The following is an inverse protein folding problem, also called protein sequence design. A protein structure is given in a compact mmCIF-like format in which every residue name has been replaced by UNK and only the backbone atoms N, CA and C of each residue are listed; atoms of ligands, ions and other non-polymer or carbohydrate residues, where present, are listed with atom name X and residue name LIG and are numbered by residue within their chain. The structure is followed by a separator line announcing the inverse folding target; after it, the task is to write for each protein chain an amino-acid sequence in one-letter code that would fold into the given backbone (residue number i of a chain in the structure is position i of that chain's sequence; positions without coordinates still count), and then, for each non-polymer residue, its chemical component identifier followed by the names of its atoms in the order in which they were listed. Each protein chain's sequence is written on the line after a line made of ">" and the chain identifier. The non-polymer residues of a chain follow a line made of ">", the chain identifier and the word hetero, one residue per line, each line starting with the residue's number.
data_IF_322291784920
#
_entry.id   IF_322291784920
#
_cell.length_a   1.000
_cell.length_b   1.000
_cell.length_c   1.000
_cell.angle_alpha   90.00
_cell.angle_beta   90.00
_cell.angle_gamma   90.00
#
_symmetry.space_group_name_H-M   'P 1'
#
loop_
_entity.id
_entity.type
_entity.pdbx_description
1 polymer ?
#
# COMPACT_ATOMS: atom_id res chain seq x y z
N UNK A 1 0.85 39.14 -0.50
CA UNK A 1 0.82 38.60 -2.01
C UNK A 1 1.93 38.41 -2.80
N UNK A 2 2.08 36.98 -2.64
CA UNK A 2 3.48 36.53 -3.49
C UNK A 2 2.42 35.91 -4.67
N UNK A 3 2.98 36.24 -6.56
CA UNK A 3 2.40 35.32 -7.42
C UNK A 3 2.61 34.12 -7.26
N UNK A 4 2.01 33.45 -7.54
CA UNK A 4 2.81 31.69 -7.96
C UNK A 4 2.73 31.90 -9.28
N UNK A 5 4.08 31.27 -9.63
CA UNK A 5 4.26 31.31 -11.49
C UNK A 5 3.17 30.12 -11.78
N UNK A 6 2.13 30.51 -12.39
CA UNK A 6 1.34 29.48 -13.36
C UNK A 6 2.12 28.68 -14.55
N UNK A 7 3.05 27.55 -14.37
CA UNK A 7 3.63 26.39 -15.33
C UNK A 7 3.31 25.69 -14.40
N UNK A 8 2.98 24.10 -14.79
CA UNK A 8 3.06 22.64 -15.05
C UNK A 8 1.81 21.78 -14.70
N UNK A 9 0.58 22.21 -14.72
CA UNK A 9 -0.52 21.49 -14.43
C UNK A 9 -0.63 20.36 -15.34
N UNK A 10 -0.06 20.86 -16.58
CA UNK A 10 -0.13 20.20 -17.82
C UNK A 10 0.82 19.11 -18.27
N UNK A 11 1.60 19.10 -17.10
CA UNK A 11 2.58 17.93 -17.89
C UNK A 11 3.06 16.28 -17.31
N UNK A 12 2.11 16.53 -16.22
CA UNK A 12 1.92 15.24 -15.41
C UNK A 12 1.02 14.18 -15.39
N UNK A 13 0.01 14.94 -16.65
CA UNK A 13 -1.06 14.38 -17.12
C UNK A 13 -0.50 13.49 -18.69
N UNK A 14 0.47 14.19 -19.53
CA UNK A 14 0.40 13.68 -20.29
C UNK A 14 1.80 12.52 -20.76
N UNK A 15 2.14 12.23 -19.41
CA UNK A 15 3.08 10.69 -20.02
C UNK A 15 2.28 9.57 -19.71
N UNK A 16 0.90 9.62 -19.80
CA UNK A 16 0.48 8.13 -19.72
C UNK A 16 -0.98 8.65 -21.47
N UNK A 17 -0.44 9.58 -22.45
CA UNK A 17 -2.03 9.20 -23.31
C UNK A 17 -0.92 9.03 -24.76
N UNK A 18 0.40 8.86 -25.19
CA UNK A 18 0.70 8.74 -26.51
C UNK A 18 0.81 7.33 -27.06
N UNK A 19 0.47 6.29 -26.72
CA UNK A 19 0.47 4.93 -27.52
C UNK A 19 -0.45 4.19 -26.96
N UNK A 20 -1.78 4.46 -27.88
CA UNK A 20 -2.98 3.97 -27.77
C UNK A 20 -3.17 3.54 -29.15
N UNK A 21 -2.94 2.20 -29.66
CA UNK A 21 -3.41 0.97 -30.31
C UNK A 21 -4.34 0.33 -29.62
N UNK A 22 -5.88 -0.09 -29.60
CA UNK A 22 -6.23 -0.83 -29.02
C UNK A 22 -5.38 -2.20 -28.64
N UNK A 23 -4.88 -2.78 -27.46
CA UNK A 23 -4.00 -3.58 -27.16
C UNK A 23 -5.00 -4.47 -26.43
N UNK A 24 -5.42 -5.68 -27.69
CA UNK A 24 -6.27 -6.68 -26.99
C UNK A 24 -5.77 -7.28 -25.55
N UNK A 25 -6.97 -7.13 -24.43
CA UNK A 25 -6.76 -7.35 -23.14
C UNK A 25 -6.67 -9.01 -23.18
N UNK A 26 -5.13 -9.56 -22.54
CA UNK A 26 -5.21 -10.99 -22.22
C UNK A 26 -5.50 -11.53 -20.40
N UNK A 27 -6.60 -12.38 -20.89
CA UNK A 27 -7.36 -13.28 -19.50
C UNK A 27 -5.85 -13.66 -18.97
N UNK A 28 -5.82 -13.95 -17.74
CA UNK A 28 -5.14 -14.56 -16.20
C UNK A 28 -4.46 -15.96 -17.51
N UNK A 29 -2.82 -15.96 -17.43
CA UNK A 29 -2.27 -16.73 -18.00
C UNK A 29 -2.09 -18.09 -16.43
N UNK A 30 -2.78 -18.52 -16.66
CA UNK A 30 -2.76 -20.06 -15.85
C UNK A 30 -1.07 -20.71 -16.62
N UNK A 31 -0.03 -20.76 -16.00
CA UNK A 31 1.05 -21.62 -16.19
C UNK A 31 0.44 -22.94 -15.92
N UNK A 32 0.73 -23.89 -16.72
CA UNK A 32 0.45 -25.63 -16.21
C UNK A 32 0.73 -25.45 -15.37
N UNK A 33 0.59 -26.44 -13.96
CA UNK A 33 2.03 -26.99 -13.28
C UNK A 33 2.66 -28.15 -13.77
N UNK A 34 4.23 -27.91 -13.72
CA UNK A 34 4.71 -28.82 -14.12
C UNK A 34 5.56 -28.83 -15.03
N UNK A 35 6.75 -27.52 -14.85
CA UNK A 35 8.42 -27.82 -15.72
C UNK A 35 9.26 -27.63 -14.17
N UNK A 36 10.20 -29.09 -14.33
CA UNK A 36 10.67 -29.19 -12.96
C UNK A 36 11.83 -27.78 -12.52
N UNK A 37 11.57 -27.68 -11.28
CA UNK A 37 12.17 -26.11 -11.03
C UNK A 37 11.41 -25.05 -11.12
N UNK A 38 10.19 -24.68 -11.72
CA UNK A 38 9.18 -23.61 -11.97
C UNK A 38 8.45 -23.64 -10.28
N UNK A 39 8.59 -22.25 -9.35
CA UNK A 39 7.94 -22.00 -8.53
C UNK A 39 6.59 -22.89 -8.14
N UNK A 40 6.32 -23.21 -6.79
CA UNK A 40 4.43 -23.90 -7.36
C UNK A 40 3.40 -22.55 -7.25
N UNK A 41 3.03 -22.71 -8.99
CA UNK A 41 2.12 -21.41 -9.21
C UNK A 41 1.05 -20.68 -8.29
N UNK A 42 1.52 -19.70 -7.66
CA UNK A 42 0.92 -18.81 -7.08
C UNK A 42 0.32 -18.11 -8.24
N UNK A 43 -0.93 -17.62 -8.24
CA UNK A 43 -1.49 -16.94 -8.86
C UNK A 43 -1.09 -15.37 -8.47
N UNK A 44 -1.07 -14.55 -9.87
CA UNK A 44 -0.76 -13.58 -9.41
C UNK A 44 -1.23 -12.24 -8.59
N UNK A 45 -2.71 -13.05 -8.67
CA UNK A 45 -3.33 -12.08 -7.71
C UNK A 45 -3.41 -12.09 -6.29
N UNK A 46 -2.46 -13.00 -5.83
CA UNK A 46 -1.58 -13.07 -4.77
C UNK A 46 -1.06 -12.41 -4.16
N UNK A 47 0.09 -11.27 -4.79
CA UNK A 47 0.39 -10.62 -4.90
C UNK A 47 0.19 -9.33 -3.99
N UNK A 48 0.50 -9.15 -2.92
CA UNK A 48 0.82 -7.63 -2.43
C UNK A 48 2.01 -6.91 -2.44
N UNK A 49 1.76 -6.12 -1.61
CA UNK A 49 3.14 -5.26 -1.68
C UNK A 49 4.52 -6.33 -1.27
N UNK A 50 5.55 -5.45 -1.26
CA UNK A 50 6.44 -6.10 -1.21
C UNK A 50 6.66 -7.66 -1.53
N UNK A 51 6.89 -8.75 -0.74
CA UNK A 51 6.69 -9.69 -0.43
C UNK A 51 5.60 -10.46 -0.18
N UNK A 52 4.84 -9.29 0.48
CA UNK A 52 3.24 -9.98 1.31
C UNK A 52 2.33 -10.66 -0.13
N UNK A 53 1.30 -11.60 0.59
CA UNK A 53 0.45 -12.32 0.16
C UNK A 53 -1.05 -11.73 0.54
N UNK A 54 -1.85 -11.76 -0.59
CA UNK A 54 -3.03 -11.36 -0.53
C UNK A 54 -4.02 -12.82 -0.89
N UNK A 55 -5.46 -13.05 -0.36
CA UNK A 55 -6.11 -13.99 -0.81
C UNK A 55 -6.13 -14.41 -2.52
N UNK A 56 -6.59 -15.59 -2.95
CA UNK A 56 -6.08 -15.83 -4.67
C UNK A 56 -7.22 -15.29 -5.54
N UNK A 57 -8.43 -14.90 -4.38
CA UNK A 57 -9.80 -14.45 -5.35
C UNK A 57 -9.38 -12.68 -4.93
N UNK A 58 -8.48 -11.95 -4.46
CA UNK A 58 -8.13 -11.19 -4.46
C UNK A 58 -8.74 -10.37 -5.96
N UNK A 59 -9.01 -9.43 -6.27
CA UNK A 59 -9.16 -8.89 -7.62
C UNK A 59 -7.71 -7.51 -7.76
N UNK A 60 -7.06 -7.93 -9.00
CA UNK A 60 -5.95 -7.04 -9.64
C UNK A 60 -6.19 -6.26 -10.78
N UNK A 61 -6.49 -4.73 -10.62
CA UNK A 61 -6.94 -4.04 -11.58
C UNK A 61 -5.78 -3.66 -12.25
N UNK A 62 -5.19 -4.63 -13.24
CA UNK A 62 -4.26 -4.46 -14.14
C UNK A 62 -4.00 -4.51 -15.35
N UNK A 63 -3.29 -3.92 -15.71
CA UNK A 63 -2.85 -4.17 -17.77
C UNK A 63 -2.33 -5.10 -17.66
N UNK A 64 -1.77 -6.52 -18.72
CA UNK A 64 -0.65 -7.38 -19.15
C UNK A 64 -0.39 -6.97 -20.40
N UNK A 65 1.09 -7.25 -20.98
CA UNK A 65 1.26 -6.93 -22.05
C UNK A 65 2.51 -7.68 -21.68
N UNK A 66 2.98 -8.60 -23.26
CA UNK A 66 3.96 -9.07 -23.77
C UNK A 66 4.74 -8.70 -24.31
N UNK A 67 6.38 -8.70 -23.83
CA UNK A 67 7.17 -7.90 -24.43
C UNK A 67 8.37 -9.04 -25.06
N UNK A 68 8.64 -9.95 -25.62
CA UNK A 68 9.15 -10.74 -25.87
C UNK A 68 9.04 -12.38 -24.83
N UNK A 69 10.15 -12.39 -24.20
CA UNK A 69 9.93 -13.32 -23.04
C UNK A 69 9.83 -12.66 -21.55
N UNK A 70 9.42 -11.19 -21.34
CA UNK A 70 8.61 -10.55 -20.38
C UNK A 70 7.09 -10.44 -20.32
N UNK A 71 6.67 -11.00 -19.29
CA UNK A 71 5.25 -10.31 -18.82
C UNK A 71 4.95 -8.92 -18.44
N UNK A 72 4.40 -7.93 -18.74
CA UNK A 72 4.68 -7.04 -18.00
C UNK A 72 3.23 -6.64 -17.53
N UNK A 73 3.69 -6.05 -16.07
CA UNK A 73 1.84 -5.81 -15.32
C UNK A 73 2.56 -4.38 -15.19
N UNK A 74 1.28 -3.53 -15.40
CA UNK A 74 1.13 -2.07 -14.98
C UNK A 74 -0.16 -1.81 -13.84
N UNK A 75 0.39 -1.82 -12.52
CA UNK A 75 -1.01 -1.62 -12.22
C UNK A 75 -0.56 0.08 -11.10
N UNK A 76 -1.63 0.71 -10.81
CA UNK A 76 -1.68 1.83 -10.23
C UNK A 76 -3.11 2.57 -10.02
N UNK A 77 -3.16 3.55 -9.11
CA UNK A 77 -4.33 4.80 -9.33
C UNK A 77 -3.88 5.82 -8.41
N UNK A 78 -4.60 6.79 -8.91
CA UNK A 78 -4.19 8.17 -8.44
C UNK A 78 -6.04 8.53 -7.97
N UNK A 79 -5.83 9.64 -7.33
CA UNK A 79 -7.39 10.46 -6.43
C UNK A 79 -7.35 11.68 -6.49
N UNK A 80 -7.65 12.40 -7.32
CA UNK A 80 -8.28 13.96 -7.60
C UNK A 80 -8.82 14.03 -6.08
N UNK A 81 -8.78 14.33 -5.30
CA UNK A 81 -9.38 15.14 -3.92
C UNK A 81 -9.43 16.29 -3.71
N UNK A 82 -10.38 16.72 -3.13
CA UNK A 82 -10.75 17.49 -2.24
C UNK A 82 -11.17 17.09 -0.79
N UNK A 83 -10.28 17.24 0.17
CA UNK A 83 -10.23 16.81 1.14
C UNK A 83 -10.78 17.88 2.49
N UNK A 84 -11.40 17.68 3.39
CA UNK A 84 -11.49 18.59 4.54
C UNK A 84 -12.17 17.58 5.75
N UNK A 85 -10.93 18.49 6.90
CA UNK A 85 -10.81 17.76 8.24
C UNK A 85 -11.45 18.90 9.00
N UNK A 86 -13.03 18.79 9.81
CA UNK A 86 -13.03 19.92 10.26
C UNK A 86 -12.44 20.33 11.75
N UNK A 87 -12.68 21.74 12.10
CA UNK A 87 -12.48 22.49 13.23
C UNK A 87 -10.90 22.77 13.88
N UNK A 88 -11.46 23.23 14.77
CA UNK A 88 -10.00 23.47 15.57
C UNK A 88 -8.41 23.36 15.06
N UNK A 89 -8.20 22.06 14.91
CA UNK A 89 -6.94 21.52 14.49
C UNK A 89 -7.00 20.71 12.73
N UNK A 90 -8.37 21.37 12.37
CA UNK A 90 -8.61 20.39 10.91
C UNK A 90 -7.92 21.71 9.61
N UNK A 91 -8.18 20.96 8.43
CA UNK A 91 -8.03 21.90 7.30
C UNK A 91 -8.25 21.31 6.06
N UNK A 92 -8.14 21.73 4.77
CA UNK A 92 -8.61 21.88 3.81
C UNK A 92 -7.70 21.61 2.83
N UNK A 93 -7.98 20.80 2.01
CA UNK A 93 -7.34 20.57 0.35
C UNK A 93 -7.14 20.10 -0.86
N UNK A 94 -6.98 20.84 -1.66
CA UNK A 94 -7.04 20.03 -2.89
C UNK A 94 -5.58 19.74 -3.28
N UNK A 95 -5.38 18.11 -3.51
CA UNK A 95 -4.52 17.52 -3.76
C UNK A 95 -4.92 15.92 -4.70
N UNK A 96 -3.59 15.56 -5.04
CA UNK A 96 -3.78 14.08 -5.93
C UNK A 96 -2.91 13.24 -5.25
N UNK A 97 -3.25 12.21 -4.30
CA UNK A 97 -3.03 10.92 -4.41
C UNK A 97 -2.60 10.28 -5.47
N UNK A 98 -1.29 9.34 -5.08
CA UNK A 98 -1.43 8.79 -6.07
C UNK A 98 -0.34 7.45 -6.20
N UNK A 99 -0.22 6.85 -7.24
CA UNK A 99 1.03 5.63 -7.10
C UNK A 99 0.55 4.91 -8.75
N UNK A 100 1.87 4.19 -9.39
CA UNK A 100 2.09 3.34 -10.54
C UNK A 100 2.76 2.31 -10.15
N UNK A 101 3.13 1.48 -10.96
CA UNK A 101 3.61 0.32 -10.46
C UNK A 101 3.87 -0.43 -11.75
N UNK A 102 5.19 -0.27 -12.21
CA UNK A 102 5.63 -1.69 -13.62
C UNK A 102 6.23 -2.83 -12.56
N UNK A 103 5.63 -3.85 -13.06
CA UNK A 103 6.41 -5.44 -12.58
C UNK A 103 6.76 -6.36 -13.95
N UNK A 104 7.71 -6.77 -14.08
CA UNK A 104 7.98 -7.48 -15.44
C UNK A 104 8.49 -8.54 -15.19
N UNK A 105 8.46 -9.75 -15.70
CA UNK A 105 8.37 -11.07 -14.75
C UNK A 105 8.48 -12.22 -16.34
N UNK A 106 9.93 -12.67 -15.84
CA UNK A 106 10.30 -14.14 -17.02
C UNK A 106 10.82 -15.35 -15.78
N UNK A 107 10.57 -16.37 -16.68
CA UNK A 107 11.50 -17.34 -16.36
C UNK A 107 13.03 -17.00 -15.96
N UNK A 108 13.79 -18.13 -15.73
CA UNK A 108 15.43 -17.71 -15.39
C UNK A 108 15.81 -18.52 -14.33
N UNK A 109 16.36 -19.62 -15.54
CA UNK A 109 16.99 -20.85 -15.22
C UNK A 109 16.29 -21.98 -14.80
N UNK A 110 16.41 -22.20 -13.39
CA UNK A 110 15.31 -23.22 -12.91
C UNK A 110 13.84 -22.53 -11.94
N UNK A 111 14.20 -21.33 -12.23
CA UNK A 111 12.79 -20.09 -11.25
C UNK A 111 12.78 -19.39 -12.28
N UNK A 112 11.96 -18.62 -11.53
CA UNK A 112 11.22 -17.05 -12.02
C UNK A 112 12.08 -15.82 -11.59
N UNK A 113 12.49 -14.59 -11.94
CA UNK A 113 12.75 -13.38 -11.76
C UNK A 113 11.64 -12.31 -11.91
N UNK A 114 11.80 -11.25 -11.37
CA UNK A 114 10.47 -10.47 -11.39
C UNK A 114 10.90 -9.20 -10.93
N UNK A 115 11.35 -8.12 -11.65
CA UNK A 115 11.82 -6.45 -11.56
C UNK A 115 10.80 -5.51 -11.21
N UNK A 116 10.59 -4.92 -10.09
CA UNK A 116 9.39 -4.05 -9.69
C UNK A 116 10.04 -2.56 -9.69
N UNK A 117 9.10 -2.02 -10.46
CA UNK A 117 9.46 -0.16 -9.88
C UNK A 117 8.39 0.17 -9.77
N UNK A 118 7.90 1.22 -8.39
CA UNK A 118 6.83 1.76 -8.09
C UNK A 118 7.34 3.49 -7.82
N UNK A 119 6.49 4.05 -8.33
CA UNK A 119 6.57 5.47 -7.82
C UNK A 119 5.51 6.04 -7.74
N UNK A 120 5.71 7.48 -6.95
CA UNK A 120 4.06 8.68 -6.70
C UNK A 120 4.76 9.54 -7.11
N UNK A 121 3.65 10.63 -7.68
CA UNK A 121 4.06 11.94 -7.84
C UNK A 121 3.41 12.99 -6.54
N UNK A 122 3.21 12.71 -5.49
CA UNK A 122 2.66 12.91 -4.26
C UNK A 122 3.52 14.17 -3.63
N UNK A 123 4.68 14.41 -3.65
CA UNK A 123 5.51 15.66 -3.59
C UNK A 123 5.47 16.63 -4.22
N UNK A 124 4.90 16.41 -5.13
CA UNK A 124 4.63 17.30 -6.47
C UNK A 124 3.13 17.85 -6.68
N UNK A 125 2.14 16.58 -6.08
CA UNK A 125 0.73 16.67 -6.24
C UNK A 125 0.54 17.46 -4.96
N UNK A 126 0.34 16.61 -3.58
CA UNK A 126 -0.09 17.02 -2.31
C UNK A 126 1.18 18.08 -1.80
N UNK A 127 2.43 17.85 -2.19
CA UNK A 127 3.25 18.72 -1.19
C UNK A 127 3.89 18.10 0.28
N UNK A 128 5.31 18.82 0.39
CA UNK A 128 5.99 18.45 1.10
C UNK A 128 5.25 18.02 3.03
N UNK A 129 4.04 18.58 3.20
CA UNK A 129 3.40 18.71 3.78
C UNK A 129 2.51 17.60 4.65
N UNK A 130 1.87 16.50 3.06
CA UNK A 130 1.31 15.84 2.82
C UNK A 130 -0.54 16.76 2.86
N UNK A 131 -1.44 15.80 3.27
CA UNK A 131 -2.90 16.21 2.99
C UNK A 131 -3.39 15.95 4.58
N UNK A 132 -4.55 16.52 4.48
CA UNK A 132 -5.02 16.80 6.49
C UNK A 132 -5.66 15.49 6.16
N UNK A 133 -5.73 14.97 7.76
CA UNK A 133 -5.57 13.55 8.44
C UNK A 133 -6.19 13.94 9.82
N UNK A 134 -6.86 14.32 10.22
CA UNK A 134 -7.19 14.38 11.90
C UNK A 134 -6.44 13.18 12.23
N UNK A 135 -6.01 13.09 13.72
CA UNK A 135 -5.17 12.45 14.82
C UNK A 135 -4.17 11.87 14.16
N UNK A 136 -3.66 11.90 13.18
CA UNK A 136 -2.69 11.26 12.19
C UNK A 136 -1.29 11.92 12.82
N UNK A 137 -0.13 10.85 13.25
CA UNK A 137 0.93 11.37 13.39
C UNK A 137 1.97 10.22 13.08
N UNK A 138 2.95 10.33 13.36
CA UNK A 138 4.36 9.54 13.04
C UNK A 138 4.91 9.42 12.02
N UNK A 139 5.28 11.11 12.08
CA UNK A 139 6.51 11.36 10.72
C UNK A 139 6.61 13.23 11.16
N UNK A 140 8.00 13.30 11.13
CA UNK A 140 8.56 15.11 11.19
C UNK A 140 8.21 16.05 10.07
N UNK A 141 8.27 16.77 10.01
CA UNK A 141 8.30 18.02 8.71
C UNK A 141 9.50 19.06 9.32
N UNK A 142 10.08 19.60 8.86
CA UNK A 142 11.32 20.73 8.91
C UNK A 142 11.72 20.54 10.99
N UNK A 143 11.68 19.44 11.01
CA UNK A 143 12.44 19.16 12.39
C UNK A 143 11.20 19.50 13.68
N UNK A 144 10.01 19.18 13.33
CA UNK A 144 9.45 18.83 14.19
C UNK A 144 7.76 17.97 13.81
N UNK A 145 7.60 17.22 15.08
CA UNK A 145 6.38 16.13 14.52
C UNK A 145 5.45 16.78 13.80
N UNK A 146 4.94 15.88 12.29
CA UNK A 146 3.84 16.42 11.91
C UNK A 146 2.74 15.79 12.47
N UNK A 147 1.45 16.81 12.67
CA UNK A 147 0.17 15.97 13.31
C UNK A 147 -1.06 16.36 12.62
N UNK A 148 -2.06 15.61 12.65
CA UNK A 148 -3.14 16.41 12.04
C UNK A 148 -2.96 16.11 9.91
N UNK A 149 -2.20 15.42 9.98
CA UNK A 149 -1.65 15.50 8.47
C UNK A 149 -0.84 13.89 7.82
N UNK A 150 -1.41 13.32 6.77
CA UNK A 150 -0.80 12.16 6.04
C UNK A 150 0.40 12.64 5.57
N UNK A 151 1.89 12.41 5.87
CA UNK A 151 2.73 12.52 4.66
C UNK A 151 2.24 12.16 3.43
N UNK A 152 3.64 12.78 2.28
CA UNK A 152 3.60 12.04 0.88
C UNK A 152 4.25 10.84 0.97
N UNK A 153 3.84 10.13 -0.12
CA UNK A 153 4.74 9.34 -0.39
C UNK A 153 6.10 9.83 -0.93
N UNK A 154 7.19 8.76 -0.97
CA UNK A 154 8.10 9.31 -1.50
C UNK A 154 8.12 8.98 -2.95
N UNK A 155 9.25 9.65 -4.04
CA UNK A 155 8.77 9.46 -5.57
C UNK A 155 9.21 8.16 -5.71
N UNK A 156 10.33 7.29 -5.32
CA UNK A 156 10.71 6.08 -4.95
C UNK A 156 10.14 5.44 -4.26
N UNK A 157 8.96 4.35 -4.32
CA UNK A 157 8.05 3.92 -3.58
C UNK A 157 8.97 2.50 -3.49
N UNK A 158 9.01 1.81 -4.61
CA UNK A 158 9.49 0.24 -5.11
C UNK A 158 10.73 0.45 -6.21
N UNK A 159 11.77 0.00 -6.07
CA UNK A 159 12.79 -0.75 -6.69
C UNK A 159 13.12 -1.82 -6.55
N UNK A 160 12.97 -3.13 -7.14
CA UNK A 160 13.06 -4.66 -6.52
C UNK A 160 13.38 -5.53 -7.59
N UNK A 161 14.20 -6.37 -7.37
CA UNK A 161 14.59 -7.67 -7.45
C UNK A 161 14.05 -8.61 -6.97
N UNK A 162 12.85 -9.51 -7.33
CA UNK A 162 12.69 -10.73 -6.72
C UNK A 162 12.68 -12.04 -7.40
N UNK A 163 13.89 -12.77 -7.05
CA UNK A 163 13.97 -14.22 -8.01
C UNK A 163 13.44 -15.39 -7.10
N UNK A 164 12.50 -16.46 -7.42
CA UNK A 164 12.25 -17.44 -6.73
C UNK A 164 12.30 -18.72 -7.39
N UNK A 165 13.00 -19.97 -6.59
CA UNK A 165 13.00 -21.26 -7.13
C UNK A 165 12.64 -21.96 -6.22
N UNK A 166 12.08 -23.22 -7.17
CA UNK A 166 11.59 -24.15 -6.57
C UNK A 166 12.59 -25.01 -6.45
N UNK A 167 12.84 -25.90 -5.06
CA UNK A 167 13.93 -26.70 -4.86
C UNK A 167 13.25 -28.25 -4.32
N UNK A 168 11.90 -28.23 -4.09
CA UNK A 168 11.44 -29.74 -3.75
C UNK A 168 10.00 -29.48 -4.85
N UNK A 169 9.03 -30.49 -4.62
CA UNK A 169 8.04 -30.65 -5.55
C UNK A 169 7.00 -29.20 -4.88
N UNK A 170 6.88 -28.86 -3.73
CA UNK A 170 5.98 -28.08 -2.92
C UNK A 170 6.68 -27.20 -2.02
N UNK A 171 8.04 -27.06 -2.40
CA UNK A 171 8.84 -26.00 -1.60
C UNK A 171 9.74 -25.10 -2.38
N UNK A 172 9.38 -23.70 -2.44
CA UNK A 172 10.34 -22.74 -3.03
C UNK A 172 11.10 -21.60 -1.78
N UNK A 173 11.81 -21.21 -2.49
CA UNK A 173 12.58 -20.09 -2.35
C UNK A 173 12.71 -19.11 -2.58
N UNK A 174 12.61 -17.70 -2.12
CA UNK A 174 12.73 -16.61 -2.20
C UNK A 174 13.31 -15.65 -1.95
N UNK A 175 14.04 -14.85 -2.83
CA UNK A 175 14.97 -13.67 -2.59
C UNK A 175 14.85 -12.21 -3.27
N UNK A 176 14.46 -11.73 -2.05
CA UNK A 176 13.73 -9.98 -2.57
C UNK A 176 15.57 -9.33 -2.53
N UNK A 177 15.21 -8.23 -2.95
CA UNK A 177 16.53 -7.13 -2.80
C UNK A 177 16.00 -6.17 -4.03
N UNK A 178 15.70 -4.97 -2.45
CA UNK A 178 15.40 -3.98 -3.12
C UNK A 178 15.93 -2.64 -2.42
N UNK A 179 16.62 -1.77 -3.43
CA UNK A 179 16.97 -0.50 -3.06
C UNK A 179 16.08 0.79 -2.45
N UNK A 180 15.21 0.27 -2.93
CA UNK A 180 13.99 1.00 -1.72
C UNK A 180 12.76 -0.10 -2.15
N UNK A 181 11.89 -0.47 -1.05
CA UNK A 181 10.89 -1.55 -1.16
C UNK A 181 10.45 -1.50 0.39
N UNK A 182 9.87 -3.21 0.35
CA UNK A 182 8.71 -3.27 1.90
C UNK A 182 9.96 -4.52 2.03
N UNK A 183 10.27 -4.13 3.72
CA UNK A 183 10.64 -5.35 4.54
C UNK A 183 9.03 -6.32 4.83
N UNK A 184 9.65 -7.64 5.37
CA UNK A 184 8.97 -8.85 5.49
C UNK A 184 8.38 -8.15 7.15
N UNK A 185 7.64 -7.11 7.15
CA UNK A 185 6.93 -6.35 8.49
C UNK A 185 6.08 -5.25 8.11
N UNK A 186 4.87 -6.22 8.58
CA UNK A 186 3.21 -5.80 8.64
C UNK A 186 2.70 -6.40 7.38
N UNK A 187 0.92 -5.82 7.62
CA UNK A 187 0.22 -6.74 6.89
C UNK A 187 0.87 -6.26 5.01
N UNK A 188 -0.10 -6.53 3.80
CA UNK A 188 -0.11 -6.12 2.59
C UNK A 188 -0.72 -4.21 2.98
N UNK A 189 0.32 -3.23 2.31
CA UNK A 189 0.65 -2.00 2.41
C UNK A 189 -0.96 -1.60 1.84
N UNK A 190 -1.67 -0.79 2.58
CA UNK A 190 -2.88 0.12 2.64
C UNK A 190 -3.49 0.24 0.88
N UNK A 191 -2.37 0.89 0.00
CA UNK A 191 -2.80 0.99 -1.46
C UNK A 191 -3.13 -0.13 -2.40
N UNK A 192 -2.17 -0.73 -1.59
CA UNK A 192 -2.62 -2.52 -2.19
C UNK A 192 -3.82 -3.57 -1.62
N UNK A 193 -4.09 -3.08 -0.29
CA UNK A 193 -5.20 -3.99 0.02
C UNK A 193 -6.32 -3.73 -0.74
N UNK A 194 -7.06 -4.73 -1.38
CA UNK A 194 -8.44 -4.39 -2.01
C UNK A 194 -9.73 -4.27 -1.09
N UNK A 195 -9.84 -4.35 0.38
CA UNK A 195 -10.79 -3.96 0.94
C UNK A 195 -10.09 -2.17 1.72
N UNK A 196 -9.09 -1.53 1.27
CA UNK A 196 -8.91 -0.04 1.47
C UNK A 196 -8.88 0.38 0.07
N UNK A 197 -8.67 -0.22 -0.89
CA UNK A 197 -8.10 0.59 -2.68
C UNK A 197 -9.39 1.46 -3.17
N UNK A 198 -10.82 1.35 -2.31
CA UNK A 198 -11.82 2.44 -2.68
C UNK A 198 -11.53 4.25 -1.56
N UNK A 199 -11.06 3.75 -0.75
CA UNK A 199 -10.90 5.00 0.08
C UNK A 199 -9.68 5.24 -0.38
N UNK A 200 -8.92 6.95 -0.50
CA UNK A 200 -8.38 7.90 -0.68
C UNK A 200 -7.40 8.14 0.12
N UNK A 201 -7.95 8.15 1.47
CA UNK A 201 -7.28 8.29 2.81
C UNK A 201 -5.95 7.24 3.76
N UNK A 202 -5.19 7.72 3.90
CA UNK A 202 -4.51 6.77 4.62
C UNK A 202 -4.97 5.89 6.23
N UNK A 203 -4.98 4.82 6.68
CA UNK A 203 -5.25 4.28 8.01
C UNK A 203 -4.66 5.53 9.38
N UNK A 204 -5.18 5.74 10.09
CA UNK A 204 -4.66 7.07 11.38
C UNK A 204 -3.60 5.81 11.90
N UNK A 205 -3.97 4.78 11.77
CA UNK A 205 -3.32 3.54 12.61
C UNK A 205 -2.02 2.95 11.00
N UNK A 206 -1.56 3.86 10.25
CA UNK A 206 -0.72 3.67 8.97
C UNK A 206 0.70 3.52 9.63
N UNK A 207 1.57 3.97 10.51
CA UNK A 207 2.95 3.76 11.19
C UNK A 207 2.84 2.47 12.31
N UNK A 208 1.60 2.26 12.78
CA UNK A 208 1.70 1.08 13.77
C UNK A 208 1.23 -0.51 13.35
N UNK A 209 1.10 -0.55 11.45
CA UNK A 209 0.90 -1.79 10.86
C UNK A 209 1.83 -1.62 9.79
N UNK A 210 1.77 -0.70 8.78
CA UNK A 210 2.31 -0.65 7.32
C UNK A 210 2.95 0.35 7.13
N UNK A 211 3.58 0.86 8.30
CA UNK A 211 4.73 2.45 7.71
C UNK A 211 5.64 2.33 7.50
N UNK A 212 6.08 1.00 7.43
CA UNK A 212 7.10 0.35 6.61
C UNK A 212 7.47 0.00 5.23
N UNK A 213 6.33 0.35 4.52
CA UNK A 213 6.46 -0.13 3.18
C UNK A 213 7.02 0.88 2.20
N UNK A 214 8.06 1.49 2.76
CA UNK A 214 8.51 2.41 2.19
C UNK A 214 9.63 2.73 2.97
N UNK A 215 11.08 1.59 2.27
CA UNK A 215 11.96 1.69 3.45
C UNK A 215 13.33 1.76 2.30
N UNK A 216 14.50 1.96 2.39
CA UNK A 216 15.66 2.66 1.67
C UNK A 216 16.57 1.58 2.14
N UNK A 217 16.69 0.36 1.44
CA UNK A 217 17.51 -0.72 1.77
C UNK A 217 17.05 -1.64 2.29
N UNK A 218 16.83 -2.75 1.90
CA UNK A 218 15.97 -4.20 1.87
C UNK A 218 16.37 -5.42 1.30
N UNK A 219 16.46 -6.23 2.34
CA UNK A 219 16.75 -7.97 1.90
C UNK A 219 16.15 -8.57 2.59
N UNK A 220 15.32 -9.21 1.80
CA UNK A 220 14.78 -10.15 2.03
C UNK A 220 14.37 -12.18 1.59
N UNK A 221 15.10 -12.68 2.29
CA UNK A 221 14.64 -14.42 2.51
C UNK A 221 13.56 -14.85 2.70
N UNK A 222 12.73 -15.68 2.21
CA UNK A 222 12.01 -16.64 2.34
C UNK A 222 11.59 -18.31 1.94
N UNK A 223 11.25 -19.00 2.05
CA UNK A 223 10.45 -20.63 2.31
C UNK A 223 8.78 -20.02 1.93
N UNK A 224 8.34 -20.98 0.46
CA UNK A 224 6.81 -20.68 0.60
C UNK A 224 6.48 -22.40 -0.27
N UNK A 225 5.38 -22.49 -0.05
CA UNK A 225 4.49 -23.75 -0.32
C UNK A 225 3.15 -22.85 -0.90
N UNK A 226 2.41 -24.16 -1.33
CA UNK A 226 1.31 -23.07 -2.31
C UNK A 226 0.29 -22.00 -1.25
N UNK A 227 0.10 -22.81 0.35
CA UNK A 227 -0.55 -22.40 1.36
C UNK A 227 0.24 -21.48 2.66
N UNK A 228 1.76 -21.85 2.39
CA UNK A 228 2.68 -21.39 3.26
C UNK A 228 3.84 -20.49 3.06
N UNK A 229 4.12 -19.65 3.88
CA UNK A 229 5.49 -18.69 3.27
C UNK A 229 5.82 -18.32 4.98
N UNK A 230 7.19 -18.48 5.11
CA UNK A 230 8.09 -17.80 6.21
C UNK A 230 9.49 -16.77 5.53
N UNK A 231 9.15 -15.71 6.18
CA UNK A 231 10.16 -14.94 5.45
C UNK A 231 10.74 -13.68 6.54
N UNK A 232 11.70 -13.79 6.17
CA UNK A 232 12.37 -12.71 6.89
C UNK A 232 13.62 -11.66 6.55
N UNK A 233 13.33 -10.46 7.00
CA UNK A 233 14.25 -9.39 6.50
C UNK A 233 15.45 -8.77 7.24
N UNK A 234 16.64 -8.01 6.73
CA UNK A 234 17.41 -7.31 7.00
C UNK A 234 16.75 -5.75 6.27
N UNK A 235 16.78 -4.57 7.03
CA UNK A 235 16.85 -2.94 6.64
C UNK A 235 16.98 -2.55 6.87
N UNK A 236 16.73 -0.65 6.82
CA UNK A 236 17.07 0.47 7.45
C UNK A 236 15.61 0.24 7.96
N UNK A 237 15.91 0.71 9.32
CA UNK A 237 15.05 0.74 10.19
C UNK A 237 14.13 2.42 10.35
N UNK A 238 15.00 3.00 9.74
CA UNK A 238 14.59 4.67 9.84
C UNK A 238 13.66 4.74 8.48
N UNK A 239 12.62 5.67 9.15
CA UNK A 239 11.62 6.21 8.02
C UNK A 239 12.43 6.71 7.00
N UNK A 240 11.91 7.34 6.00
CA UNK A 240 12.41 8.69 5.07
C UNK A 240 12.56 9.57 5.17
N UNK A 241 13.65 10.37 4.93
CA UNK A 241 13.94 11.48 4.75
C UNK A 241 12.42 12.67 4.38
N UNK A 242 12.96 13.91 4.71
CA UNK A 242 11.91 15.00 4.12
C UNK A 242 11.75 15.09 2.87
N UNK A 243 13.12 15.17 2.01
CA UNK A 243 13.07 14.96 0.85
C UNK A 243 12.87 13.65 -0.23
N UNK A 244 11.22 14.22 -0.42
CA UNK A 244 10.33 12.84 -0.45
C UNK A 244 11.58 12.18 -2.65
N UNK A 245 12.11 13.08 -2.60
CA UNK A 245 12.60 13.01 -4.43
C UNK A 245 13.58 12.14 -4.51
N UNK A 246 14.47 11.93 -3.40
CA UNK A 246 15.50 11.55 -3.64
C UNK A 246 15.54 9.84 -3.06
N UNK A 247 16.93 9.45 -3.32
CA UNK A 247 17.09 8.21 -2.83
C UNK A 247 18.05 8.34 -1.18
N UNK A 248 16.90 8.18 0.14
CA UNK A 248 17.81 8.05 0.86
C UNK A 248 18.63 7.09 1.40
N UNK A 249 20.22 7.41 1.29
CA UNK A 249 20.75 6.53 1.72
C UNK A 249 22.00 6.98 2.78
N UNK A 250 21.87 8.37 3.48
CA UNK A 250 22.60 8.96 3.99
C UNK A 250 22.36 8.25 5.08
N UNK A 251 23.87 8.13 6.26
CA UNK A 251 23.69 7.28 7.28
C UNK A 251 23.19 5.55 7.15
N UNK A 252 22.27 5.45 6.58
CA UNK A 252 22.06 4.13 6.45
C UNK A 252 22.70 2.90 6.41
N UNK A 253 21.99 2.29 7.16
CA UNK A 253 22.52 0.74 7.63
C UNK A 253 21.77 -0.28 7.44
N UNK A 254 21.80 -1.65 7.31
CA UNK A 254 21.03 -2.61 7.48
C UNK A 254 20.96 -2.88 9.02
N UNK A 255 20.70 -2.49 9.73
CA UNK A 255 20.31 -2.35 11.07
C UNK A 255 19.29 -2.86 11.92
N UNK A 256 18.64 -3.05 11.57
CA UNK A 256 16.67 -3.28 11.64
C UNK A 256 16.56 -5.07 11.14
N UNK A 257 15.80 -5.81 11.57
CA UNK A 257 15.06 -7.18 11.23
C UNK A 257 14.17 -7.60 11.21
N UNK A 258 13.37 -8.08 10.34
CA UNK A 258 11.60 -8.29 11.00
C UNK A 258 12.22 -10.15 10.54
N UNK A 259 10.53 -10.73 10.49
CA UNK A 259 10.12 -12.12 10.32
C UNK A 259 8.71 -12.10 10.03
N UNK A 260 7.87 -12.37 9.34
CA UNK A 260 6.34 -12.68 8.92
C UNK A 260 6.24 -14.12 8.49
N UNK A 261 4.96 -14.65 8.73
CA UNK A 261 4.59 -15.55 8.78
C UNK A 261 3.66 -15.16 7.93
N UNK A 262 2.85 -16.07 6.60
CA UNK A 262 1.62 -16.15 5.59
C UNK A 262 1.16 -17.32 5.73
N UNK A 263 -0.27 -17.48 5.86
CA UNK A 263 -1.10 -19.02 5.64
C UNK A 263 -2.11 -18.15 4.93
N UNK A 264 -2.05 -18.78 3.43
CA UNK A 264 -3.50 -18.71 2.87
C UNK A 264 -4.14 -19.89 3.40
N UNK A 265 -5.83 -20.06 3.94
CA UNK A 265 -6.38 -20.94 4.50
C UNK A 265 -6.62 -21.95 3.14
N UNK A 266 -7.30 -20.69 2.27
CA UNK A 266 -8.10 -21.40 0.63
C UNK A 266 -7.85 -20.06 0.17
N UNK A 267 -8.46 -20.17 -0.90
CA UNK A 267 -8.55 -18.81 -1.97
C UNK A 267 -9.13 -17.60 -1.64
N UNK A 268 -9.85 -17.28 -0.47
CA UNK A 268 -10.32 -16.23 0.18
C UNK A 268 -9.95 -15.96 1.36
N UNK A 269 -9.28 -17.02 1.91
CA UNK A 269 -8.79 -16.58 3.19
C UNK A 269 -7.02 -16.46 3.25
N UNK A 270 -6.47 -15.18 3.44
CA UNK A 270 -5.35 -14.86 3.80
C UNK A 270 -4.85 -14.58 5.30
N UNK A 271 -4.38 -15.34 6.60
CA UNK A 271 -3.59 -14.57 7.61
C UNK A 271 -2.19 -14.52 7.86
N UNK A 272 -2.10 -13.21 8.30
CA UNK A 272 -0.62 -13.09 8.46
C UNK A 272 -0.03 -13.01 9.74
N UNK A 273 1.23 -12.86 10.05
CA UNK A 273 1.53 -12.55 11.71
C UNK A 273 3.38 -12.18 11.53
N UNK A 274 3.87 -11.02 12.44
CA UNK A 274 4.94 -10.31 12.41
C UNK A 274 4.86 -9.82 13.22
N UNK A 275 6.80 -9.91 13.17
CA UNK A 275 7.29 -9.36 14.50
C UNK A 275 9.03 -8.68 13.67
N UNK A 276 9.10 -7.09 14.00
CA UNK A 276 10.09 -6.17 14.05
C UNK A 276 10.94 -5.98 15.46
N UNK A 277 12.28 -5.86 14.70
CA UNK A 277 12.82 -4.72 15.42
C UNK A 277 13.53 -3.52 14.48
N UNK A 278 13.01 -2.30 14.74
CA UNK A 278 13.57 -0.99 14.15
C UNK A 278 14.66 -0.39 14.83
N UNK A 279 15.66 -0.23 14.49
CA UNK A 279 16.29 1.01 14.91
C UNK A 279 16.80 1.83 14.38
N UNK A 280 15.84 3.02 15.75
CA UNK A 280 16.14 4.36 15.28
C UNK A 280 15.35 4.80 14.02
N UNK A 281 13.87 4.41 14.05
CA UNK A 281 12.78 4.19 13.07
C UNK A 281 12.30 6.39 12.88
N UNK A 282 12.22 6.94 14.10
CA UNK A 282 11.57 8.35 13.80
C UNK A 282 13.02 9.47 13.75
N UNK A 283 13.03 10.14 12.77
CA UNK A 283 14.05 11.16 12.63
C UNK A 283 14.52 12.18 13.69
N UNK A 284 13.19 12.23 15.22
CA UNK A 284 12.95 13.10 15.85
C UNK A 284 13.60 12.48 16.93
N UNK A 285 13.70 11.16 17.08
CA UNK A 285 14.34 10.41 17.98
C UNK A 285 15.31 9.22 17.59
N UNK A 286 16.82 9.91 17.51
CA UNK A 286 17.61 8.84 16.22
C UNK A 286 17.85 7.58 17.54
N UNK A 287 17.57 8.40 19.11
CA UNK A 287 17.94 7.15 19.77
C UNK A 287 17.41 5.96 20.23
N UNK A 288 16.16 6.15 19.96
CA UNK A 288 15.15 5.17 20.23
C UNK A 288 15.12 4.40 19.55
N UNK A 289 14.65 3.02 19.77
CA UNK A 289 14.33 1.68 18.87
C UNK A 289 12.73 1.43 19.17
N UNK A 290 12.34 0.72 18.28
CA UNK A 290 11.35 -0.22 18.96
C UNK A 290 11.08 -1.52 18.22
N UNK A 291 10.49 -2.23 19.20
CA UNK A 291 9.19 -3.49 18.39
C UNK A 291 8.38 -3.37 17.77
N UNK A 292 7.84 -3.31 16.61
CA UNK A 292 6.69 -3.90 15.77
C UNK A 292 6.43 -4.89 15.28
N UNK A 293 5.23 -5.23 15.92
CA UNK A 293 4.60 -6.79 16.27
C UNK A 293 2.99 -6.43 15.83
N UNK A 294 2.48 -7.82 14.59
CA UNK A 294 1.28 -7.85 14.54
C UNK A 294 0.27 -8.78 14.14
N UNK A 295 -0.73 -8.74 13.48
CA UNK A 295 -1.21 -10.03 12.76
C UNK A 295 -2.67 -9.36 11.98
N UNK A 296 -2.65 -9.98 11.04
CA UNK A 296 -3.62 -9.46 9.71
C UNK A 296 -4.48 -10.93 9.59
N UNK A 297 -6.04 -10.72 9.30
CA UNK A 297 -6.91 -11.62 8.43
C UNK A 297 -7.45 -10.98 7.65
N UNK A 298 -6.92 -11.02 5.96
CA UNK A 298 -7.60 -10.77 5.21
C UNK A 298 -8.49 -11.80 4.13
N UNK A 299 -9.70 -11.49 3.95
CA UNK A 299 -10.56 -12.00 3.41
C UNK A 299 -10.53 -11.60 1.87
N UNK A 300 -11.16 -12.29 1.00
CA UNK A 300 -11.90 -12.10 -0.11
C UNK A 300 -12.86 -12.61 -0.74
N UNK A 301 -14.06 -12.57 -1.16
CA UNK A 301 -15.31 -13.21 -1.73
C UNK A 301 -15.52 -12.83 -2.83
N UNK A 302 -15.64 -14.10 -4.07
CA UNK A 302 -16.43 -13.45 -5.65
C UNK A 302 -17.86 -12.67 -5.47
N UNK A 303 -18.63 -11.78 -5.55
CA UNK A 303 -20.22 -11.92 -5.71
C UNK A 303 -20.26 -11.35 -6.89
N UNK A 304 -21.15 -13.33 -7.56
CA UNK A 304 -21.45 -12.74 -8.59
C UNK A 304 -19.92 -12.88 -9.62
N UNK A 305 -20.13 -12.49 -11.38
CA UNK A 305 -19.34 -12.31 -12.29
C UNK A 305 -18.28 -11.77 -11.75
N UNK A 306 -18.78 -10.16 -11.64
CA UNK A 306 -17.49 -9.07 -12.24
C UNK A 306 -17.62 -8.61 -10.63
N UNK A 307 -17.97 -8.88 -9.43
CA UNK A 307 -18.20 -8.26 -7.82
C UNK A 307 -17.13 -9.71 -7.23
N UNK A 308 -16.79 -8.39 -6.25
CA UNK A 308 -16.24 -8.89 -4.93
C UNK A 308 -16.53 -8.30 -3.47
N UNK A 309 -16.34 -8.94 -2.47
CA UNK A 309 -16.61 -8.41 -1.04
C UNK A 309 -15.10 -8.61 -0.36
N UNK A 310 -14.18 -7.59 -0.23
CA UNK A 310 -13.00 -7.53 0.75
C UNK A 310 -12.99 -7.19 1.74
N UNK A 311 -12.49 -7.76 2.93
CA UNK A 311 -12.30 -6.94 4.42
C UNK A 311 -10.73 -7.15 4.82
N UNK A 312 -10.29 -6.82 5.57
CA UNK A 312 -9.53 -6.80 6.63
C UNK A 312 -9.52 -6.62 8.33
N UNK A 313 -9.37 -7.72 9.01
CA UNK A 313 -8.95 -7.20 10.45
C UNK A 313 -7.51 -7.30 10.47
N UNK A 314 -7.18 -5.74 11.19
CA UNK A 314 -5.65 -6.16 11.72
C UNK A 314 -4.95 -5.29 12.99
N UNK A 315 -4.63 -6.53 13.75
CA UNK A 315 -3.65 -5.32 14.60
C UNK A 315 -2.39 -5.42 14.91
N UNK A 316 -1.87 -4.29 14.97
CA UNK A 316 -0.48 -3.69 15.32
C UNK A 316 0.29 -3.26 16.41
N UNK A 317 1.06 -3.39 17.01
CA UNK A 317 1.70 -2.72 18.31
C UNK A 317 3.19 -2.04 18.10
N UNK A 318 3.55 -1.29 18.60
CA UNK A 318 4.53 -0.27 18.61
C UNK A 318 5.26 -0.17 20.30
N UNK A 319 6.08 -1.04 20.39
CA UNK A 319 6.94 -1.31 22.12
C UNK A 319 8.34 -0.29 21.68
N UNK A 320 7.97 0.62 22.64
CA UNK A 320 9.58 1.47 22.67
C UNK A 320 10.26 0.92 23.32
N UNK A 321 11.33 0.79 23.42
CA UNK A 321 12.34 0.02 23.93
C UNK A 321 12.92 0.70 24.91
N UNK A 322 13.12 1.98 25.16
CA UNK A 322 13.21 2.97 26.37
C UNK A 322 12.14 2.86 27.62
N UNK A 323 11.14 2.78 27.24
CA UNK A 323 9.82 3.28 28.29
C UNK A 323 9.10 1.71 28.39
N UNK A 324 9.34 0.76 27.61
CA UNK A 324 8.83 -0.56 27.25
C UNK A 324 7.38 -0.24 27.32
N UNK A 325 7.05 1.34 26.93
CA UNK A 325 5.28 1.72 26.52
C UNK A 325 4.44 0.83 25.21
N UNK A 326 3.84 -0.03 25.25
CA UNK A 326 2.89 -0.83 24.47
C UNK A 326 1.92 0.29 23.88
N UNK A 327 2.02 0.27 22.50
CA UNK A 327 1.00 1.30 22.01
C UNK A 327 -0.03 0.27 20.54
N UNK A 328 -0.72 0.04 21.10
CA UNK A 328 -1.67 -1.31 20.40
C UNK A 328 -2.48 -0.15 19.34
N UNK A 329 -3.12 -0.87 17.62
CA UNK A 329 -3.72 -0.59 17.25
C UNK A 329 -4.96 -1.30 16.43
N UNK A 330 -5.69 -1.10 16.07
CA UNK A 330 -7.21 -1.90 15.82
C UNK A 330 -7.80 -1.62 14.72
N UNK A 331 -7.47 -2.36 13.20
CA UNK A 331 -8.56 -1.86 12.18
C UNK A 331 -9.49 -2.93 11.23
N UNK A 332 -10.67 -2.38 11.47
CA UNK A 332 -11.49 -3.31 10.86
C UNK A 332 -12.12 -2.53 9.19
N UNK A 333 -11.40 -3.20 7.92
CA UNK A 333 -11.95 -2.17 6.85
C UNK A 333 -12.73 -3.15 5.88
N UNK A 334 -13.35 -2.50 4.94
CA UNK A 334 -13.96 -3.39 4.19
C UNK A 334 -14.47 -3.37 2.98
N UNK A 335 -14.46 -3.28 1.73
CA UNK A 335 -15.06 -2.95 0.74
C UNK A 335 -15.98 -3.76 -0.12
N UNK A 336 -17.10 -3.51 -0.45
CA UNK A 336 -17.92 -4.42 -1.73
C UNK A 336 -17.90 -3.69 -2.91
N UNK A 337 -17.44 -4.46 -3.68
CA UNK A 337 -17.85 -3.74 -5.06
C UNK A 337 -18.93 -5.04 -5.67
N UNK A 338 -20.11 -4.72 -5.92
CA UNK A 338 -21.17 -5.74 -6.10
C UNK A 338 -21.46 -5.61 -7.86
N UNK A 339 -20.78 -5.10 -8.09
CA UNK A 339 -20.36 -5.22 -9.95
C UNK A 339 -18.97 -3.99 -10.35
N UNK A 340 -18.41 -4.22 -11.63
CA UNK A 340 -17.88 -3.24 -11.87
C UNK A 340 -18.05 -1.07 -11.79
N UNK A 341 -19.08 -0.84 -11.44
CA UNK A 341 -19.77 0.76 -11.23
C UNK A 341 -19.47 0.89 -9.78
N UNK A 342 -19.94 -0.31 -8.92
CA UNK A 342 -20.18 0.41 -7.54
C UNK A 342 -19.32 -0.18 -6.64
N UNK A 343 -18.71 0.59 -5.75
CA UNK A 343 -18.15 0.38 -4.71
C UNK A 343 -18.59 1.22 -3.90
N UNK A 344 -19.16 0.17 -2.37
CA UNK A 344 -19.41 0.80 -0.98
C UNK A 344 -17.84 0.19 0.20
N UNK A 345 -17.54 1.33 0.83
CA UNK A 345 -16.46 0.96 2.00
C UNK A 345 -16.84 1.48 3.03
N UNK A 346 -16.11 0.72 3.75
CA UNK A 346 -15.81 1.37 5.13
C UNK A 346 -14.36 1.53 5.94
N UNK A 347 -14.40 1.91 7.31
CA UNK A 347 -12.68 1.36 8.02
C UNK A 347 -13.54 1.90 9.48
N UNK A 348 -12.83 0.94 10.22
CA UNK A 348 -13.45 1.47 11.80
C UNK A 348 -12.09 1.10 12.45
N UNK A 349 -11.19 2.80 13.14
CA UNK A 349 -9.98 2.29 13.61
C UNK A 349 -9.96 2.29 15.29
N UNK A 350 -9.16 2.00 16.06
CA UNK A 350 -8.60 2.34 17.22
C UNK A 350 -7.47 2.49 17.25
N UNK A 351 -6.41 3.25 17.75
CA UNK A 351 -5.12 3.54 17.99
C UNK A 351 -4.86 4.58 19.63
N UNK A 352 -3.98 3.69 20.14
CA UNK A 352 -3.30 4.27 21.24
C UNK A 352 -2.40 5.64 20.67
N UNK A 353 -2.35 6.74 21.12
CA UNK A 353 -1.20 7.62 20.76
C UNK A 353 -0.64 8.37 21.81
N UNK A 354 0.62 9.17 21.99
CA UNK A 354 0.75 9.65 22.86
C UNK A 354 0.41 11.08 22.78
N UNK A 355 0.84 11.59 23.55
CA UNK A 355 0.85 13.52 24.03
C UNK A 355 1.91 14.45 22.92
N UNK A 356 2.84 13.51 22.97
CA UNK A 356 3.82 14.03 22.22
C UNK A 356 3.60 13.93 20.58
N UNK A 357 3.37 12.17 20.25
CA UNK A 357 2.78 12.15 18.77
C UNK A 357 1.48 13.28 18.08
N UNK A 358 0.68 13.40 19.45
CA UNK A 358 -0.55 14.72 19.17
C UNK A 358 -0.29 15.50 19.05
N UNK A 359 1.01 16.18 19.41
CA UNK A 359 1.19 17.84 19.90
C UNK A 359 0.73 18.20 20.94
N UNK A 360 -0.01 17.69 21.90
CA UNK A 360 -0.75 17.78 22.89
C UNK A 360 0.27 18.76 24.53
N UNK A 361 0.23 20.04 24.39
CA UNK A 361 1.06 20.66 25.05
C UNK A 361 0.85 20.51 26.73
N UNK A 362 -0.14 20.55 27.03
CA UNK A 362 -1.08 20.61 27.80
C UNK A 362 -1.14 19.36 28.78
N UNK A 363 -0.78 18.21 28.41
CA UNK A 363 0.13 16.84 29.31
C UNK A 363 1.18 16.84 29.36
N UNK A 364 2.01 15.84 30.05
CA UNK A 364 2.89 15.10 29.73
C UNK A 364 3.10 14.44 28.25
N UNK A 365 4.29 14.04 27.62
CA UNK A 365 4.57 13.84 26.59
C UNK A 365 4.04 12.29 26.53
N UNK A 366 4.48 11.52 27.63
CA UNK A 366 4.15 9.77 27.45
C UNK A 366 2.78 9.61 27.56
N UNK A 367 1.79 10.68 28.27
CA UNK A 367 0.44 10.47 28.14
C UNK A 367 -0.16 10.07 27.21
N UNK A 368 -0.75 8.75 27.07
CA UNK A 368 -1.34 7.87 26.52
C UNK A 368 -2.85 8.53 25.72
N UNK A 369 -3.10 8.14 24.95
CA UNK A 369 -4.99 8.66 24.46
C UNK A 369 -5.61 7.96 23.36
N UNK A 370 -6.72 7.06 23.77
CA UNK A 370 -7.19 6.11 23.07
C UNK A 370 -8.13 6.87 21.64
N UNK A 371 -7.64 7.04 20.91
CA UNK A 371 -8.60 7.71 19.54
C UNK A 371 -8.79 6.43 18.84
N UNK A 372 -10.08 6.86 18.08
CA UNK A 372 -10.59 5.70 17.24
C UNK A 372 -11.52 7.04 16.32
N UNK A 373 -11.59 6.01 14.82
CA UNK A 373 -12.29 6.34 13.97
C UNK A 373 -13.14 5.55 12.76
N UNK A 374 -13.90 6.37 12.48
CA UNK A 374 -15.18 5.33 11.46
C UNK A 374 -15.18 6.28 10.25
N UNK A 375 -14.91 5.46 9.26
CA UNK A 375 -15.25 6.22 8.10
C UNK A 375 -15.97 4.99 7.15
N UNK A 376 -16.75 5.75 6.53
CA UNK A 376 -17.49 4.85 5.22
C UNK A 376 -17.48 6.01 3.69
N UNK A 377 -17.79 5.47 2.94
CA UNK A 377 -18.06 5.68 1.50
C UNK A 377 -18.39 5.42 0.66
N UNK A 378 -18.18 5.87 -0.61
CA UNK A 378 -19.08 5.39 -1.91
C UNK A 378 -18.46 5.58 -3.28
N UNK A 379 -17.95 5.16 -3.73
CA UNK A 379 -17.60 5.17 -5.14
C UNK A 379 -18.14 4.64 -6.56
N UNK A 380 -18.73 5.32 -7.43
CA UNK A 380 -19.31 5.25 -8.48
C UNK A 380 -18.01 5.34 -9.94
N UNK A 381 -17.80 3.91 -10.27
CA UNK A 381 -17.32 4.00 -11.73
C UNK A 381 -18.15 4.81 -12.52
N UNK A 382 -17.67 5.92 -13.56
CA UNK A 382 -18.35 7.01 -14.45
C UNK A 382 -18.33 6.25 -15.62
N UNK A 383 -17.29 5.78 -16.55
CA UNK A 383 -16.58 5.21 -17.69
C UNK A 383 -15.25 5.10 -17.94
N UNK A 384 -14.49 5.06 -18.49
CA UNK A 384 -13.67 4.44 -18.99
C UNK A 384 -13.06 5.81 -20.13
N UNK A 385 -11.70 6.02 -20.03
CA UNK A 385 -10.07 6.73 -20.61
C UNK A 385 -9.33 6.23 -21.66
N UNK A 386 -9.22 5.97 -22.30
CA UNK A 386 -8.65 4.64 -22.78
C UNK A 386 -8.86 2.88 -22.05
N UNK A 387 -7.41 2.88 -21.51
CA UNK A 387 -7.65 1.77 -20.75
C UNK A 387 -7.79 2.07 -19.58
N UNK A 388 -8.00 3.23 -19.19
CA UNK A 388 -8.05 3.91 -17.54
C UNK A 388 -9.62 3.35 -17.12
N UNK A 389 -9.57 3.40 -16.22
CA UNK A 389 -11.12 3.39 -15.62
C UNK A 389 -11.25 4.40 -14.58
N UNK A 390 -12.18 5.49 -14.94
CA UNK A 390 -12.57 6.54 -14.11
C UNK A 390 -13.82 6.19 -13.29
N UNK A 391 -13.74 7.08 -11.86
CA UNK A 391 -14.71 7.10 -11.10
C UNK A 391 -14.76 8.05 -10.42
N UNK A 392 -16.28 8.62 -9.66
CA UNK A 392 -16.22 9.54 -8.73
C UNK A 392 -16.61 9.39 -7.39
N UNK A 393 -16.16 9.81 -6.58
CA UNK A 393 -16.13 9.16 -4.99
C UNK A 393 -16.48 9.90 -3.94
N UNK A 394 -16.76 9.88 -2.87
CA UNK A 394 -17.33 10.76 -1.38
C UNK A 394 -16.92 9.58 -0.31
N UNK A 395 -16.45 10.30 0.48
CA UNK A 395 -15.69 9.55 1.81
C UNK A 395 -16.31 10.44 3.11
N UNK A 396 -17.31 9.67 3.93
CA UNK A 396 -17.55 10.60 5.72
C UNK A 396 -16.66 9.92 6.70
N UNK A 397 -15.85 10.35 7.39
CA UNK A 397 -14.92 10.26 8.73
C UNK A 397 -15.73 10.80 10.01
N UNK A 398 -15.70 10.08 11.43
CA UNK A 398 -16.04 10.68 12.76
C UNK A 398 -15.01 9.99 13.32
N UNK A 399 -14.14 10.91 13.95
CA UNK A 399 -13.47 10.84 15.17
C UNK A 399 -13.72 10.38 16.16
N UNK A 400 -13.62 9.79 17.26
CA UNK A 400 -14.48 9.47 18.56
C UNK A 400 -12.76 9.67 19.76
N UNK A 401 -12.80 10.70 20.26
CA UNK A 401 -11.69 11.71 21.23
C UNK A 401 -11.94 11.49 22.70
N UNK A 402 -11.20 11.02 23.42
CA UNK A 402 -11.27 11.22 24.67
C UNK A 402 -10.93 12.77 24.98
N UNK A 403 -11.75 12.81 25.95
CA UNK A 403 -12.22 13.77 26.70
C UNK A 403 -10.99 15.04 26.77
N UNK A 404 -9.85 14.34 26.98
CA UNK A 404 -8.48 15.04 27.28
C UNK A 404 -8.10 15.80 26.42
N UNK A 405 -8.37 15.32 24.93
CA UNK A 405 -8.06 16.06 23.57
C UNK A 405 -9.95 17.09 23.23
N UNK A 406 -10.49 17.05 23.78
CA UNK A 406 -11.54 17.85 23.27
C UNK A 406 -10.95 19.36 23.68
N UNK A 407 -10.43 20.10 24.42
CA UNK A 407 -10.28 21.09 24.08
C UNK A 407 -9.04 21.64 23.01
N UNK A 408 -8.11 20.93 22.74
CA UNK A 408 -7.12 21.00 21.43
C UNK A 408 -7.88 20.91 20.49
N UNK A 409 -9.37 20.04 20.00
CA UNK A 409 -9.76 19.47 18.93
C UNK A 409 -10.94 20.51 18.94
N UNK A 410 -11.60 20.57 19.74
CA UNK A 410 -12.80 21.97 20.16
C UNK A 410 -13.92 21.34 19.95
N UNK A 411 -14.30 19.77 19.72
CA UNK A 411 -14.64 18.62 19.86
C UNK A 411 -14.31 17.50 20.24
N UNK A 412 -15.21 16.23 20.71
CA UNK A 412 -14.86 14.92 21.05
C UNK A 412 -15.38 14.43 20.00
N UNK A 413 -15.70 14.44 18.81
CA UNK A 413 -16.41 14.02 17.67
C UNK A 413 -16.12 14.82 16.19
N UNK A 414 -15.21 15.33 15.92
CA UNK A 414 -14.53 15.92 14.72
C UNK A 414 -15.02 14.62 13.37
N UNK A 415 -15.34 15.60 12.21
CA UNK A 415 -15.94 15.31 11.18
C UNK A 415 -15.00 15.38 10.27
N UNK A 416 -14.63 14.59 9.16
CA UNK A 416 -14.09 14.72 7.84
C UNK A 416 -15.00 14.36 6.61
N UNK A 417 -14.59 15.13 5.63
CA UNK A 417 -15.62 14.61 4.62
C UNK A 417 -14.49 14.89 2.76
N UNK A 418 -14.27 13.90 2.22
CA UNK A 418 -13.58 13.66 1.38
C UNK A 418 -14.13 13.32 -0.04
N UNK A 419 -14.34 14.10 -1.59
CA UNK A 419 -14.59 14.54 -3.01
C UNK A 419 -13.73 13.97 -3.52
N UNK A 420 -14.25 13.13 -4.32
CA UNK A 420 -13.15 12.61 -5.51
C UNK A 420 -13.86 11.97 -6.41
N UNK A 421 -12.14 11.80 -7.28
CA UNK A 421 -12.10 11.50 -8.66
C UNK A 421 -11.20 10.13 -9.16
N UNK A 422 -11.26 8.99 -8.91
CA UNK A 422 -10.42 7.88 -9.41
C UNK A 422 -9.94 7.71 -10.82
N UNK A 423 -8.60 7.51 -10.89
CA UNK A 423 -8.29 7.00 -11.99
C UNK A 423 -7.71 5.45 -11.43
N UNK A 424 -7.67 4.32 -12.22
CA UNK A 424 -6.73 2.99 -12.23
C UNK A 424 -6.65 1.85 -13.77
N UNK A 425 -5.72 1.33 -13.83
CA UNK A 425 -6.41 0.56 -15.20
C UNK A 425 -7.58 0.04 -15.11
N UNK A 426 -8.35 0.02 -15.88
CA UNK A 426 -9.77 -0.79 -16.14
C UNK A 426 -9.58 -2.46 -15.82
N UNK A 427 -10.40 -3.01 -15.09
CA UNK A 427 -10.26 -4.32 -15.01
C UNK A 427 -10.55 -5.23 -16.32
N UNK A 428 -9.34 -5.68 -16.57
CA UNK A 428 -10.05 -7.08 -17.68
C UNK A 428 -10.69 -8.13 -17.66
N UNK A 429 -11.62 -7.80 -17.98
CA UNK A 429 -13.09 -8.89 -18.00
C UNK A 429 -12.06 -10.14 -18.65
N UNK A 430 -12.24 -11.33 -18.67
CA UNK A 430 -11.86 -12.05 -19.68
C UNK A 430 -12.06 -12.33 -20.67
N UNK A 431 -11.15 -12.13 -21.57
CA UNK A 431 -11.36 -12.47 -22.96
C UNK A 431 -10.79 -13.98 -23.45
N UNK A 432 -11.34 -14.66 -24.11
CA UNK A 432 -11.07 -15.91 -24.45
C UNK A 432 -9.07 -15.45 -25.84
N UNK A 433 -8.07 -15.74 -25.07
CA UNK A 433 -7.24 -15.98 -25.75
C UNK A 433 -7.37 -16.02 -27.74
N UNK A 434 -7.28 -15.47 -28.51
CA UNK A 434 -7.08 -16.26 -29.82
C UNK A 434 -5.82 -15.63 -30.37
N UNK A 435 -5.15 -17.38 -30.01
CA UNK A 435 -3.60 -17.70 -30.43
C UNK A 435 -3.70 -17.14 -32.30
N UNK A 436 -3.34 -16.25 -32.50
CA UNK A 436 -3.21 -15.74 -34.04
C UNK A 436 -1.73 -16.84 -34.35
N UNK A 437 -1.77 -17.77 -35.13
CA UNK A 437 -0.94 -18.89 -35.81
C UNK A 437 0.06 -17.44 -36.28
N UNK A 438 1.62 -17.64 -35.83
CA UNK A 438 2.76 -17.61 -36.44
C UNK A 438 3.01 -18.37 -37.79
N UNK A 439 2.87 -17.10 -39.10
CA UNK A 439 3.27 -18.05 -39.88
C UNK A 439 4.68 -19.22 -39.79
N UNK A 440 4.84 -20.41 -40.12
CA UNK A 440 5.61 -21.10 -40.43
C UNK A 440 6.69 -21.07 -41.36
N UNK A 441 7.52 -20.97 -41.08
CA UNK A 441 9.05 -20.59 -41.36
C UNK A 441 9.15 -21.96 -42.16
N UNK A 442 8.64 -22.27 -43.24
CA UNK A 442 9.21 -23.06 -44.07
C UNK A 442 10.78 -22.46 -44.54
N UNK A 443 11.35 -23.54 -43.90
CA UNK A 443 13.06 -23.38 -44.63
C UNK A 443 13.14 -24.67 -45.66
N UNK A 444 13.32 -24.01 -46.58
CA UNK A 444 13.59 -25.07 -47.98
C UNK A 444 15.14 -24.60 -47.73
#
# INVERSE_FOLDING_TARGET
>A
MQKIPGRSLAAVLALGVGLARPLQTQAHIHHPPGSDGEPPGVPETRLGSGTSWLPDAAPLPATHLMLGRWTLMLHGQGFLQYDWQGIARGSNQLGIVNWAMAAATRSLGAGRIELRGMVSAEPWTIGSRGYPLLVQSGEAYQGAPLHDRQHPHDLFMELAALYERSVARDLSLELYVAPVGEPALGPVAYPHRPSAAADPLAPISHHWQDGSHITFGVLTAGVFTRSLKLEASWFNGREPDENRTNLDYTGRRLDSYSARFILNLNARWSLSAWYGYLKSPEGLHPDESLHRLGAAALTTQRTGADGSWSSALIFGANMALGTGTLLPSLVLESALEPDDSNAFFGRVEYVRKTAEELVITSAPATTEYPVSAVALGYLRTVGTVGSLSAGAGVRGSLNVLPSGLAAAYGSRTPLGVAIYLRLRPAASHGGTMVMQDMPSDSHD
#
